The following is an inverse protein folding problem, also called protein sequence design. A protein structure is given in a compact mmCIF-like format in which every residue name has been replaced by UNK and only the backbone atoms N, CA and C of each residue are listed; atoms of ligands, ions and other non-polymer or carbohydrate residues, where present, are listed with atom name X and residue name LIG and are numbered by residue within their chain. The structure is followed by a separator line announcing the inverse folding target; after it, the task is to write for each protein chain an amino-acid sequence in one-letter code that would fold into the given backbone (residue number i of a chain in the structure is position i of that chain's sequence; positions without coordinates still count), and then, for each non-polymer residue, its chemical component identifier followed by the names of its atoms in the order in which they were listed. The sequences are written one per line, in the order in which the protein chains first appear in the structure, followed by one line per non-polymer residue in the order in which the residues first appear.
data_IF_807014363890
#
_entry.id   IF_807014363890
#
_cell.length_a   1.000
_cell.length_b   1.000
_cell.length_c   1.000
_cell.angle_alpha   90.00
_cell.angle_beta   90.00
_cell.angle_gamma   90.00
#
_symmetry.space_group_name_H-M   'P 1'
#
loop_
_entity.id
_entity.type
_entity.pdbx_description
1 polymer ?
#
# COMPACT_ATOMS: atom_id res chain seq x y z
N UNK A 1 -14.05 22.60 13.23
CA UNK A 1 -13.94 20.71 12.72
C UNK A 1 -13.43 20.75 11.11
N UNK A 2 -13.64 19.58 10.12
CA UNK A 2 -12.65 19.49 8.66
C UNK A 2 -13.83 20.69 7.78
N UNK A 3 -15.52 21.08 8.47
CA UNK A 3 -15.77 21.96 6.83
C UNK A 3 -14.82 23.18 7.69
N UNK A 4 -15.08 23.91 8.72
CA UNK A 4 -14.28 25.19 9.07
C UNK A 4 -12.81 25.60 7.74
N UNK A 5 -12.29 24.39 7.84
CA UNK A 5 -10.77 24.48 7.69
C UNK A 5 -11.19 24.31 5.77
N UNK A 6 -12.19 23.83 5.42
CA UNK A 6 -12.52 23.41 4.23
C UNK A 6 -12.70 25.14 3.57
N UNK A 7 -13.87 25.87 3.94
CA UNK A 7 -14.53 26.80 4.27
C UNK A 7 -13.41 27.74 4.01
N UNK A 8 -12.52 28.11 5.22
CA UNK A 8 -11.08 28.97 4.90
C UNK A 8 -10.30 28.76 4.10
N UNK A 9 -10.14 27.60 3.48
CA UNK A 9 -9.62 27.33 2.16
C UNK A 9 -10.05 27.61 1.11
N UNK A 10 -11.15 27.77 1.18
CA UNK A 10 -12.61 28.09 -0.14
C UNK A 10 -12.04 29.69 -0.31
N UNK A 11 -12.31 30.21 0.78
CA UNK A 11 -12.64 31.85 0.82
C UNK A 11 -11.10 32.62 0.69
N UNK A 12 -10.10 32.03 1.29
CA UNK A 12 -8.79 32.40 0.53
C UNK A 12 -7.91 32.29 -0.52
N UNK A 13 -8.69 31.01 -1.42
CA UNK A 13 -8.16 30.36 -2.48
C UNK A 13 -9.27 30.61 -3.61
N UNK A 14 -10.37 30.61 -3.75
CA UNK A 14 -11.23 30.95 -4.72
C UNK A 14 -11.05 31.60 -6.17
N UNK A 15 -10.36 32.62 -5.69
CA UNK A 15 -10.20 33.93 -6.92
C UNK A 15 -8.67 33.37 -7.30
N UNK A 16 -7.89 32.24 -6.98
CA UNK A 16 -6.39 32.28 -7.87
C UNK A 16 -6.62 31.47 -8.24
N UNK A 17 -6.30 31.35 -9.75
CA UNK A 17 -6.42 30.84 -10.46
C UNK A 17 -5.20 29.47 -10.94
N UNK A 18 -4.06 29.87 -10.03
CA UNK A 18 -3.39 28.86 -9.51
C UNK A 18 -4.08 28.05 -8.68
N UNK A 19 -4.85 27.90 -7.85
CA UNK A 19 -5.58 26.74 -7.08
C UNK A 19 -6.75 26.27 -7.66
N UNK A 20 -7.41 27.06 -8.84
CA UNK A 20 -8.39 26.40 -9.36
C UNK A 20 -8.60 24.53 -9.32
N UNK A 21 -8.01 23.84 -9.69
CA UNK A 21 -7.81 22.71 -9.72
C UNK A 21 -8.35 21.99 -8.57
N UNK A 22 -7.39 22.32 -7.19
CA UNK A 22 -7.85 22.22 -5.64
C UNK A 22 -9.10 22.50 -5.35
N UNK A 23 -10.02 23.89 -5.64
CA UNK A 23 -10.70 24.59 -5.47
C UNK A 23 -11.97 23.43 -5.98
N UNK A 24 -11.93 23.18 -7.35
CA UNK A 24 -12.75 22.24 -8.16
C UNK A 24 -12.47 20.76 -6.78
N UNK A 25 -11.96 20.62 -6.52
CA UNK A 25 -11.87 19.08 -6.37
C UNK A 25 -12.37 19.15 -5.07
N UNK A 26 -12.09 20.72 -4.00
CA UNK A 26 -12.67 20.57 -3.29
C UNK A 26 -14.31 20.30 -2.90
N UNK A 27 -14.72 21.56 -3.73
CA UNK A 27 -16.35 21.41 -3.91
C UNK A 27 -17.01 20.15 -4.24
N UNK A 28 -16.21 19.51 -5.44
CA UNK A 28 -16.86 18.27 -5.52
C UNK A 28 -16.38 17.06 -4.38
N UNK A 29 -15.61 17.64 -3.70
CA UNK A 29 -15.98 16.45 -2.46
C UNK A 29 -16.61 17.29 -0.99
N UNK A 30 -17.04 18.10 -0.98
CA UNK A 30 -18.14 18.72 -0.66
C UNK A 30 -19.52 18.33 -0.63
N UNK A 31 -19.64 17.48 -1.85
CA UNK A 31 -21.38 16.90 -2.57
C UNK A 31 -21.31 15.50 -1.99
N UNK A 32 -20.01 15.10 -2.02
CA UNK A 32 -19.44 13.91 -1.95
C UNK A 32 -18.85 13.20 -0.25
N UNK A 33 -19.10 14.10 0.52
CA UNK A 33 -19.08 13.69 1.97
C UNK A 33 -18.10 12.96 2.18
N UNK A 34 -16.66 13.54 1.27
CA UNK A 34 -15.47 13.25 1.64
C UNK A 34 -14.76 14.50 2.18
N UNK A 35 -13.71 13.80 3.25
CA UNK A 35 -12.68 14.96 3.70
C UNK A 35 -11.49 15.12 3.14
N UNK A 36 -11.08 16.08 2.91
CA UNK A 36 -9.92 16.56 2.60
C UNK A 36 -8.81 17.38 3.63
N UNK A 37 -8.17 16.59 3.95
CA UNK A 37 -6.67 17.61 4.16
C UNK A 37 -5.08 17.92 4.29
N UNK A 38 -4.71 18.64 4.55
CA UNK A 38 -3.55 19.27 3.96
C UNK A 38 -2.53 18.70 5.26
N UNK A 39 -1.61 19.08 4.79
CA UNK A 39 0.15 19.77 5.41
C UNK A 39 0.06 21.18 5.79
N UNK A 40 0.90 21.55 6.54
CA UNK A 40 0.96 22.85 6.98
C UNK A 40 2.02 23.11 5.79
N UNK A 41 2.40 22.73 4.47
CA UNK A 41 2.99 23.40 3.61
C UNK A 41 1.71 23.43 2.39
N UNK A 42 0.46 23.33 2.77
CA UNK A 42 -0.68 23.24 1.91
C UNK A 42 -0.80 22.11 0.65
N UNK A 43 0.19 20.98 0.83
CA UNK A 43 0.00 19.91 -0.02
C UNK A 43 -0.68 19.00 0.23
N UNK A 44 -1.55 18.50 -0.39
CA UNK A 44 -2.75 17.06 0.18
C UNK A 44 -1.87 16.34 0.78
N UNK A 45 -2.70 15.97 2.28
CA UNK A 45 -2.44 14.95 2.97
C UNK A 45 -3.34 13.71 2.68
N UNK A 46 -4.36 13.43 2.91
CA UNK A 46 -5.69 12.72 2.62
C UNK A 46 -6.96 13.28 1.66
N UNK A 47 -7.53 12.56 1.51
CA UNK A 47 -8.68 12.95 0.70
C UNK A 47 -9.80 11.64 0.67
N UNK A 48 -10.83 11.64 1.40
CA UNK A 48 -11.94 10.28 1.59
C UNK A 48 -12.55 10.63 2.86
N UNK A 49 -13.22 9.13 3.54
CA UNK A 49 -13.95 9.76 3.95
C UNK A 49 -13.40 9.53 6.06
N UNK A 50 -14.08 9.74 6.75
CA UNK A 50 -13.60 10.44 8.24
C UNK A 50 -14.66 9.86 9.13
N UNK A 51 -14.74 9.36 10.67
CA UNK A 51 -15.56 9.13 11.17
C UNK A 51 -14.74 9.38 12.70
N UNK A 52 -15.42 10.67 13.92
CA UNK A 52 -14.77 10.84 14.76
C UNK A 52 -12.89 11.34 14.76
N UNK A 53 -13.33 12.11 13.79
CA UNK A 53 -11.96 12.84 13.58
C UNK A 53 -10.71 12.24 12.78
N UNK A 54 -11.51 10.69 12.58
CA UNK A 54 -9.94 9.91 12.78
C UNK A 54 -10.59 9.56 10.83
N UNK A 55 -9.33 9.04 9.81
CA UNK A 55 -9.58 8.30 8.93
C UNK A 55 -10.22 6.70 8.93
N UNK A 56 -11.28 6.72 7.97
CA UNK A 56 -12.17 6.02 7.94
C UNK A 56 -12.99 5.43 7.39
N UNK A 57 -13.90 4.05 6.48
CA UNK A 57 -13.60 3.91 5.10
C UNK A 57 -12.65 4.35 3.66
N UNK A 58 -13.26 4.55 2.34
CA UNK A 58 -12.50 4.52 1.58
C UNK A 58 -11.29 6.28 1.32
N UNK A 59 -10.13 6.04 0.92
CA UNK A 59 -9.22 7.02 0.92
C UNK A 59 -8.19 7.07 0.33
N UNK A 60 -7.59 8.05 0.08
CA UNK A 60 -5.87 8.40 -0.42
C UNK A 60 -5.49 9.02 0.40
N UNK A 61 -4.37 8.83 0.43
CA UNK A 61 -3.16 9.31 1.25
C UNK A 61 -1.72 9.81 0.47
N UNK A 62 -1.51 10.91 0.93
CA UNK A 62 -0.48 11.09 0.28
C UNK A 62 0.74 11.66 1.09
N UNK A 63 2.10 11.76 0.61
CA UNK A 63 3.29 12.24 1.03
C UNK A 63 3.38 13.61 1.27
N UNK A 64 4.33 14.18 1.81
CA UNK A 64 4.79 15.82 1.83
C UNK A 64 5.11 16.14 0.41
N UNK A 65 5.29 15.85 -0.87
CA UNK A 65 5.85 15.86 -2.15
C UNK A 65 4.60 15.80 -3.19
N UNK A 66 3.65 15.12 -2.75
CA UNK A 66 1.98 15.07 -2.96
C UNK A 66 1.83 13.98 -3.54
N UNK A 67 2.95 13.34 -3.83
CA UNK A 67 2.57 11.55 -4.21
C UNK A 67 1.71 10.85 -3.20
N UNK A 68 0.88 9.73 -4.22
CA UNK A 68 -0.18 8.89 -3.68
C UNK A 68 0.64 7.79 -3.14
N UNK A 69 0.61 7.76 -1.52
CA UNK A 69 1.46 6.35 -0.49
C UNK A 69 0.44 5.27 -0.42
N UNK A 70 -0.81 5.62 -0.32
CA UNK A 70 -1.81 4.97 -0.13
C UNK A 70 -3.26 4.98 -0.63
N UNK A 71 -4.11 3.99 -0.71
CA UNK A 71 -5.45 4.46 -1.51
C UNK A 71 -5.87 3.10 -1.11
N UNK A 72 -6.78 3.41 -0.51
CA UNK A 72 -7.91 2.07 -0.18
C UNK A 72 -8.77 2.50 1.37
N UNK A 73 -9.22 1.55 1.83
CA UNK A 73 -10.05 1.37 3.20
C UNK A 73 -9.25 1.74 4.33
N UNK A 74 -9.51 2.81 5.27
CA UNK A 74 -9.18 2.85 6.50
C UNK A 74 -10.27 2.95 7.66
N UNK A 75 -9.30 2.16 8.92
CA UNK A 75 -10.19 1.83 10.02
C UNK A 75 -9.95 2.55 10.93
N UNK A 76 -10.04 3.27 12.01
CA UNK A 76 -9.53 4.27 12.96
C UNK A 76 -8.04 4.77 12.73
N UNK A 77 -8.36 5.72 11.59
CA UNK A 77 -7.04 6.34 11.22
C UNK A 77 -6.09 5.47 10.65
N UNK A 78 -5.97 4.14 10.56
CA UNK A 78 -5.00 3.03 10.57
C UNK A 78 -5.53 2.46 8.90
N UNK A 79 -4.65 2.13 8.02
CA UNK A 79 -4.82 0.85 6.76
C UNK A 79 -5.20 0.12 7.49
N UNK A 80 -6.80 -0.16 7.00
CA UNK A 80 -7.44 -1.54 7.31
C UNK A 80 -8.49 -1.94 6.20
N UNK A 81 -8.38 -3.03 6.01
CA UNK A 81 -9.28 -3.66 4.95
C UNK A 81 -8.66 -3.74 3.43
N UNK A 82 -8.68 -3.92 2.07
CA UNK A 82 -8.68 -4.17 1.10
C UNK A 82 -8.01 -2.48 0.41
N UNK A 83 -6.68 -2.34 -0.11
CA UNK A 83 -5.78 -1.12 -0.59
C UNK A 83 -4.75 -1.57 -1.47
N UNK A 84 -4.26 -0.41 -1.51
CA UNK A 84 -2.94 -0.75 -2.33
C UNK A 84 -2.57 0.51 -1.66
N UNK A 85 -0.48 -0.09 -1.55
CA UNK A 85 0.22 1.12 -1.00
C UNK A 85 1.19 1.65 -2.11
N UNK A 86 2.21 2.26 -2.53
CA UNK A 86 3.10 2.58 -3.29
C UNK A 86 4.41 2.97 -3.00
N UNK A 87 5.34 2.50 -3.59
CA UNK A 87 6.59 3.71 -3.40
C UNK A 87 6.76 4.70 -3.59
N UNK A 88 8.01 5.33 -3.08
CA UNK A 88 8.16 6.89 -3.37
C UNK A 88 8.47 7.17 -5.06
N UNK A 89 8.36 6.67 -5.80
CA UNK A 89 8.38 6.70 -7.38
C UNK A 89 7.32 6.44 -8.06
N UNK A 90 5.98 6.08 -7.04
CA UNK A 90 4.72 6.15 -7.55
C UNK A 90 4.48 4.75 -7.81
N UNK A 91 5.22 3.73 -8.35
CA UNK A 91 4.88 2.41 -8.42
C UNK A 91 3.99 2.07 -7.25
N UNK A 92 3.45 0.59 -8.01
CA UNK A 92 2.83 -0.07 -6.89
C UNK A 92 3.62 -0.64 -6.01
N UNK A 93 3.40 -1.12 -4.94
CA UNK A 93 4.31 -1.65 -3.86
C UNK A 93 3.86 -2.99 -3.10
N UNK A 94 2.66 -2.68 -2.74
CA UNK A 94 1.77 -3.55 -2.13
C UNK A 94 -0.06 -3.65 -2.66
N UNK A 95 -0.70 -4.67 -3.47
CA UNK A 95 -2.27 -4.79 -2.65
C UNK A 95 -2.56 -6.01 -2.20
N UNK A 96 -3.62 -6.09 -1.38
CA UNK A 96 -4.20 -6.75 -0.72
C UNK A 96 -4.91 -6.12 0.90
N UNK A 97 -5.09 -6.81 1.60
CA UNK A 97 -5.75 -6.40 2.74
C UNK A 97 -4.42 -5.89 3.70
N UNK A 98 -5.49 -4.98 4.43
CA UNK A 98 -4.19 -4.55 5.75
C UNK A 98 -5.04 -4.67 6.94
N UNK A 99 -4.85 -4.75 7.85
CA UNK A 99 -4.83 -4.59 9.36
C UNK A 99 -4.31 -3.87 10.70
N UNK A 100 -4.82 -3.01 10.62
CA UNK A 100 -4.17 -2.20 12.01
C UNK A 100 -2.78 -1.43 10.84
N UNK A 101 -3.10 -1.31 9.35
CA UNK A 101 -1.86 -1.02 9.04
C UNK A 101 -0.64 -1.77 8.48
N UNK A 102 -0.98 -2.82 8.86
CA UNK A 102 0.39 -4.18 8.41
C UNK A 102 -0.41 -4.81 7.28
N UNK A 103 0.72 -5.41 6.64
CA UNK A 103 -0.19 -6.23 5.18
C UNK A 103 -0.93 -7.71 6.20
N UNK A 104 -2.07 -8.04 5.65
CA UNK A 104 -3.08 -9.37 6.15
C UNK A 104 -3.80 -10.00 5.13
N UNK A 105 -3.90 -11.42 5.49
CA UNK A 105 -4.40 -11.56 4.18
C UNK A 105 -4.35 -12.41 3.02
N UNK A 106 -4.53 -12.41 1.88
CA UNK A 106 -3.81 -12.33 0.67
C UNK A 106 -3.27 -11.15 0.43
N UNK A 107 -1.96 -11.20 -0.46
CA UNK A 107 -2.26 -10.01 -1.51
C UNK A 107 -0.61 -10.33 -1.83
N UNK A 108 -0.06 -9.30 -3.11
CA UNK A 108 1.11 -9.34 -3.64
C UNK A 108 1.67 -8.14 -3.60
N UNK A 109 3.18 -8.39 -3.42
CA UNK A 109 4.10 -7.40 -3.44
C UNK A 109 4.40 -7.32 -4.26
N UNK A 110 5.22 -5.95 -4.42
CA UNK A 110 6.11 -5.61 -5.65
C UNK A 110 7.34 -5.33 -5.52
N UNK A 111 8.20 -5.44 -6.37
CA UNK A 111 9.83 -4.83 -6.64
C UNK A 111 9.32 -3.25 -6.71
N UNK A 112 10.81 -2.17 -6.65
CA UNK A 112 10.33 -1.12 -6.87
C UNK A 112 10.38 -0.42 -8.23
N UNK A 113 10.64 -1.55 -9.22
CA UNK A 113 10.99 -1.73 -10.53
C UNK A 113 9.55 -1.87 -10.96
N UNK A 114 8.08 -2.34 -10.07
CA UNK A 114 6.88 -2.46 -10.67
C UNK A 114 6.74 -4.36 -10.70
N UNK A 115 7.52 -4.90 -11.20
CA UNK A 115 7.35 -6.34 -11.06
C UNK A 115 6.66 -6.98 -10.02
N UNK A 116 6.46 -7.86 -10.03
CA UNK A 116 5.93 -9.24 -8.95
C UNK A 116 6.96 -9.46 -8.39
N UNK A 117 7.21 -9.53 -6.87
CA UNK A 117 8.43 -9.82 -5.73
C UNK A 117 7.81 -11.27 -5.02
N UNK A 118 6.43 -10.95 -4.77
CA UNK A 118 6.02 -12.09 -3.65
C UNK A 118 4.30 -12.12 -3.73
N UNK A 119 3.73 -13.00 -3.60
CA UNK A 119 2.50 -13.33 -3.78
C UNK A 119 2.33 -14.57 -3.19
N UNK A 120 1.01 -15.00 -2.16
CA UNK A 120 0.76 -15.42 -0.70
C UNK A 120 0.14 -14.59 0.13
N UNK A 121 -0.09 -15.12 1.71
CA UNK A 121 -0.75 -14.80 2.52
C UNK A 121 -0.14 -14.04 3.44
N UNK A 122 -0.68 -13.19 4.23
CA UNK A 122 0.12 -11.96 5.15
C UNK A 122 -0.46 -12.04 6.80
N UNK A 123 0.31 -12.56 7.49
CA UNK A 123 0.01 -11.92 9.04
C UNK A 123 0.62 -11.14 10.21
N UNK A 124 0.27 -9.86 10.25
CA UNK A 124 1.32 -8.79 11.16
C UNK A 124 2.18 -7.82 10.23
N UNK A 125 1.61 -8.00 8.65
CA UNK A 125 2.91 -7.46 7.84
C UNK A 125 3.88 -8.91 7.19
N UNK A 126 3.90 -9.99 8.08
CA UNK A 126 4.97 -11.25 7.52
C UNK A 126 4.15 -12.26 6.95
N UNK A 127 4.93 -13.11 5.53
CA UNK A 127 4.69 -13.97 4.87
C UNK A 127 4.24 -15.16 6.21
N UNK A 128 2.90 -15.65 5.38
CA UNK A 128 2.52 -16.70 6.16
C UNK A 128 2.01 -18.13 5.24
N UNK A 129 2.40 -19.21 5.73
CA UNK A 129 2.44 -20.07 4.54
C UNK A 129 3.03 -20.26 3.20
N UNK A 130 2.48 -20.96 2.31
CA UNK A 130 3.07 -20.98 0.88
C UNK A 130 3.26 -19.41 0.42
N UNK A 131 4.77 -18.84 -0.02
CA UNK A 131 4.55 -18.09 -1.16
C UNK A 131 5.20 -18.31 -2.65
N UNK A 132 4.89 -17.73 -2.97
CA UNK A 132 5.66 -17.79 -4.62
C UNK A 132 6.34 -16.58 -4.65
N UNK A 133 7.52 -16.58 -4.70
CA UNK A 133 8.48 -15.79 -5.02
C UNK A 133 9.50 -15.46 -6.38
N UNK A 134 9.21 -13.70 -7.16
CA UNK A 134 9.41 -13.66 -8.11
C UNK A 134 11.15 -12.69 -8.14
N UNK A 135 11.45 -12.99 -9.32
CA UNK A 135 12.82 -12.38 -9.61
C UNK A 135 12.53 -11.03 -10.50
N UNK A 136 13.20 -10.05 -10.73
CA UNK A 136 12.86 -8.71 -11.19
C UNK A 136 12.86 -8.83 -12.72
N UNK A 137 12.99 -10.17 -13.34
CA UNK A 137 13.05 -10.31 -14.75
C UNK A 137 10.92 -11.13 -14.82
N UNK A 138 10.68 -11.15 -13.94
CA UNK A 138 9.34 -11.74 -13.21
C UNK A 138 8.87 -13.44 -13.58
N UNK A 139 10.30 -14.14 -13.07
CA UNK A 139 10.08 -15.70 -12.98
C UNK A 139 10.22 -15.76 -11.78
N UNK A 140 9.50 -17.17 -11.52
CA UNK A 140 9.26 -17.95 -10.31
C UNK A 140 10.78 -18.05 -10.06
N UNK A 141 11.26 -17.50 -8.53
CA UNK A 141 12.30 -18.34 -7.83
C UNK A 141 12.31 -19.52 -7.09
N UNK A 142 11.42 -19.19 -6.34
CA UNK A 142 11.09 -19.99 -5.54
C UNK A 142 9.42 -20.14 -4.81
N UNK A 143 9.18 -21.47 -4.59
CA UNK A 143 7.77 -21.92 -4.10
C UNK A 143 8.01 -22.72 -2.85
N UNK A 144 7.41 -21.83 -1.71
CA UNK A 144 7.97 -22.37 -0.35
C UNK A 144 7.55 -21.56 0.97
N UNK A 145 7.76 -21.92 1.84
CA UNK A 145 7.78 -21.13 3.36
C UNK A 145 8.76 -20.33 3.37
N UNK A 146 8.52 -18.88 3.82
CA UNK A 146 9.61 -17.59 4.15
C UNK A 146 9.83 -18.09 5.59
N UNK A 147 10.69 -17.25 6.34
CA UNK A 147 10.90 -17.10 7.60
C UNK A 147 10.39 -15.95 8.35
N UNK A 148 9.84 -15.56 8.87
CA UNK A 148 9.24 -14.22 9.72
C UNK A 148 10.21 -13.59 9.34
N UNK A 149 10.81 -12.25 9.58
CA UNK A 149 11.47 -10.98 10.04
C UNK A 149 12.64 -10.91 8.76
N UNK A 150 13.09 -11.41 8.21
CA UNK A 150 14.04 -11.52 7.45
C UNK A 150 13.92 -12.40 5.76
N UNK A 151 12.44 -13.13 5.85
CA UNK A 151 12.05 -13.81 4.52
C UNK A 151 12.78 -14.32 3.79
N UNK A 152 14.08 -15.09 4.58
CA UNK A 152 14.36 -16.15 3.65
C UNK A 152 13.84 -17.81 3.94
N UNK A 153 14.27 -18.40 2.44
CA UNK A 153 13.29 -19.69 2.36
C UNK A 153 13.59 -20.33 3.08
N UNK A 154 12.89 -21.43 4.21
CA UNK A 154 12.73 -21.71 5.11
C UNK A 154 11.64 -22.75 5.53
N UNK A 155 11.58 -24.11 5.87
CA UNK A 155 10.84 -25.17 5.70
C UNK A 155 10.84 -25.88 4.21
N UNK A 156 9.73 -26.34 4.11
CA UNK A 156 9.21 -27.24 2.71
C UNK A 156 9.13 -26.39 1.61
N UNK A 157 9.92 -25.89 0.93
CA UNK A 157 9.86 -25.60 -1.11
C UNK A 157 10.85 -26.21 -2.00
N UNK A 158 10.13 -25.58 -3.07
CA UNK A 158 11.19 -25.65 -4.34
C UNK A 158 11.78 -24.67 -4.78
N UNK A 159 13.11 -25.00 -5.38
CA UNK A 159 13.81 -23.83 -5.92
C UNK A 159 13.87 -23.82 -7.60
N UNK A 160 13.72 -23.17 -8.12
CA UNK A 160 13.53 -22.93 -9.77
C UNK A 160 14.74 -21.71 -10.20
N UNK A 161 15.02 -22.77 -11.17
CA UNK A 161 16.47 -21.64 -12.29
C UNK A 161 15.46 -21.42 -13.67
N UNK A 162 16.58 -20.18 -14.00
CA UNK A 162 16.09 -19.60 -15.10
C UNK A 162 15.29 -20.32 -16.14
N UNK A 163 15.02 -21.55 -16.43
CA UNK A 163 14.45 -22.25 -17.42
C UNK A 163 13.08 -22.87 -16.74
N UNK A 164 12.60 -22.25 -15.43
CA UNK A 164 11.62 -22.75 -14.68
C UNK A 164 11.39 -24.06 -14.43
N UNK A 165 13.07 -24.49 -14.32
CA UNK A 165 13.04 -26.26 -13.92
C UNK A 165 12.94 -26.42 -12.35
N UNK A 166 12.37 -27.13 -11.76
CA UNK A 166 12.83 -27.02 -10.16
C UNK A 166 14.22 -27.59 -10.11
N UNK A 167 15.38 -27.29 -9.44
CA UNK A 167 16.89 -27.61 -8.95
C UNK A 167 16.60 -28.04 -7.77
N UNK A 168 15.66 -27.94 -6.62
CA UNK A 168 15.86 -28.41 -5.73
C UNK A 168 14.09 -28.52 -5.22
N UNK A 169 13.87 -29.27 -4.51
CA UNK A 169 12.65 -29.53 -3.20
C UNK A 169 13.48 -30.55 -2.31
N UNK A 170 12.67 -29.69 -1.22
CA UNK A 170 12.68 -30.35 -0.39
C UNK A 170 12.88 -28.77 0.99
N UNK A 171 13.75 -29.68 2.28
CA UNK A 171 13.75 -28.31 3.37
C UNK A 171 14.60 -27.24 3.11
N UNK A 172 14.08 -26.31 3.75
CA UNK A 172 15.21 -25.01 3.52
C UNK A 172 15.10 -24.32 5.02
N UNK A 173 16.89 -24.67 5.56
CA UNK A 173 17.23 -23.87 6.74
C UNK A 173 17.98 -22.30 6.57
N UNK A 174 17.52 -21.05 6.89
CA UNK A 174 17.97 -20.08 6.89
C UNK A 174 18.37 -19.71 5.96
N UNK A 175 17.77 -20.28 4.43
CA UNK A 175 18.02 -20.12 2.83
C UNK A 175 19.10 -21.21 2.58
N UNK A 176 19.41 -21.81 3.19
CA UNK A 176 19.79 -22.90 2.99
C UNK A 176 19.59 -24.09 2.67
N UNK A 177 19.67 -25.25 2.11
CA UNK A 177 19.10 -26.96 1.81
C UNK A 177 19.87 -27.62 2.85
N UNK A 178 18.57 -28.34 3.58
CA UNK A 178 19.09 -28.89 4.83
C UNK A 178 17.83 -30.45 4.47
#
# INVERSE_FOLDING_TARGET
GSLDVYNSYLKKYSSQPRFSKQVAIIKSLLGNHQNLFFYPSGTKKFVGQTKDGRYHGQGVYYNKDGKVIYAGEFRNGKRGGPGRLFWENGKLKYQGNFKDGKFSGVGNLYHDGGGLRLIGSWEIGQPKGLMTVYDRSGKVIYEGTLKPGNWVYHGFGTLFNDKQIALYQGNFENGQFS
#
